data_IF_220048713866
#
_entry.id   IF_220048713866
#
_cell.length_a   1.000
_cell.length_b   1.000
_cell.length_c   1.000
_cell.angle_alpha   90.00
_cell.angle_beta   90.00
_cell.angle_gamma   90.00
#
_symmetry.space_group_name_H-M   'P 1'
#
loop_
_entity.id
_entity.type
_entity.pdbx_description
1 polymer ?
#
# COMPACT_ATOMS: atom_id res chain seq x y z
N UNK A 1 -3.48 14.20 -1.40
CA UNK A 1 -2.47 14.45 -1.58
C UNK A 1 -1.36 12.85 -1.43
N UNK A 2 -0.17 12.60 -2.24
CA UNK A 2 0.45 11.65 -1.83
C UNK A 2 2.04 11.71 -0.39
N UNK A 3 1.86 11.14 0.22
CA UNK A 3 2.80 10.97 1.16
C UNK A 3 4.04 9.39 1.22
N UNK A 4 5.24 9.90 1.36
CA UNK A 4 5.94 8.99 1.92
C UNK A 4 6.36 8.33 3.71
N UNK A 5 5.71 7.47 3.84
CA UNK A 5 4.77 6.86 4.97
C UNK A 5 6.20 5.93 5.38
N UNK A 6 7.05 5.74 6.55
CA UNK A 6 8.21 4.85 7.09
C UNK A 6 7.31 4.17 8.09
N UNK A 7 7.78 2.59 7.42
CA UNK A 7 6.36 1.59 8.22
C UNK A 7 7.52 0.10 9.02
N UNK A 8 7.32 0.03 9.73
CA UNK A 8 7.99 -1.49 10.42
C UNK A 8 6.85 -2.16 10.31
N UNK A 9 7.09 -3.52 10.00
CA UNK A 9 6.26 -4.62 9.78
C UNK A 9 6.86 -5.83 10.10
N UNK A 10 6.24 -6.87 10.67
CA UNK A 10 6.89 -7.78 10.90
C UNK A 10 6.25 -9.35 9.95
N UNK A 11 7.25 -9.45 9.13
CA UNK A 11 6.73 -10.90 8.05
C UNK A 11 7.01 -11.82 7.95
N UNK A 12 6.60 -12.86 7.51
CA UNK A 12 6.31 -14.77 7.37
C UNK A 12 6.85 -15.03 6.50
N UNK A 13 8.17 -15.22 5.45
CA UNK A 13 8.42 -16.05 4.29
C UNK A 13 8.36 -17.24 4.29
N UNK A 14 7.74 -17.77 3.24
CA UNK A 14 6.72 -19.17 3.18
C UNK A 14 8.40 -19.86 2.71
N UNK A 15 8.73 -21.23 3.06
CA UNK A 15 10.13 -21.86 2.70
C UNK A 15 9.89 -21.72 0.74
N UNK A 16 9.16 -21.76 0.35
CA UNK A 16 8.89 -21.91 -1.49
C UNK A 16 9.46 -20.70 -1.72
N UNK A 17 9.60 -19.39 -1.38
CA UNK A 17 10.49 -18.12 -1.99
C UNK A 17 11.66 -17.66 -1.43
N UNK A 18 12.46 -18.75 -0.24
CA UNK A 18 13.79 -18.79 0.53
C UNK A 18 15.24 -19.04 -0.69
N UNK A 19 14.05 -19.46 -1.88
CA UNK A 19 15.19 -19.44 -2.91
C UNK A 19 15.46 -18.16 -3.49
N UNK A 20 14.99 -16.86 -3.44
CA UNK A 20 14.79 -15.65 -4.14
C UNK A 20 16.12 -15.10 -3.40
N UNK A 21 16.22 -13.91 -4.33
CA UNK A 21 17.49 -12.88 -2.94
C UNK A 21 16.27 -12.60 -1.99
N UNK A 22 17.10 -12.27 -0.79
CA UNK A 22 15.97 -12.12 0.34
C UNK A 22 14.80 -10.65 0.18
N UNK A 23 16.01 -9.70 -0.32
CA UNK A 23 15.39 -8.31 -0.92
C UNK A 23 14.10 -8.44 -1.57
N UNK A 24 14.20 -9.19 -2.89
CA UNK A 24 13.09 -9.65 -4.37
C UNK A 24 11.84 -10.50 -3.25
N UNK A 25 12.38 -11.61 -2.47
CA UNK A 25 11.33 -12.14 -1.57
C UNK A 25 10.22 -11.00 -0.80
N UNK A 26 11.35 -10.58 0.19
CA UNK A 26 10.73 -9.20 0.96
C UNK A 26 9.51 -8.33 0.25
N UNK A 27 9.90 -7.83 -1.08
CA UNK A 27 9.38 -7.16 -1.35
C UNK A 27 8.46 -7.93 -2.43
N UNK A 28 8.12 -8.47 -2.69
CA UNK A 28 6.98 -9.54 -3.44
C UNK A 28 6.03 -9.83 -2.32
N UNK A 29 6.18 -10.02 -1.46
CA UNK A 29 4.98 -9.92 0.26
C UNK A 29 4.74 -8.82 0.46
N UNK A 30 5.69 -7.98 0.55
CA UNK A 30 5.23 -6.33 1.00
C UNK A 30 4.33 -6.24 -0.27
N UNK A 31 4.58 -6.04 -1.26
CA UNK A 31 3.51 -5.91 -2.12
C UNK A 31 2.17 -6.48 -2.39
N UNK A 32 2.34 -7.66 -1.91
CA UNK A 32 1.07 -8.61 -1.83
C UNK A 32 0.01 -8.38 -0.87
N UNK A 33 1.44 -7.29 0.78
CA UNK A 33 0.37 -7.23 1.95
C UNK A 33 0.18 -6.10 1.84
N UNK A 34 0.51 -4.85 0.83
CA UNK A 34 0.30 -4.10 0.82
C UNK A 34 -0.38 -2.87 -0.10
N UNK A 35 -0.60 -3.51 -0.93
CA UNK A 35 -0.67 -2.86 -2.70
C UNK A 35 -2.20 -2.79 -2.44
N UNK A 36 -2.74 -1.60 -3.25
CA UNK A 36 -4.14 -1.53 -3.12
C UNK A 36 -4.89 -1.73 -1.66
N UNK A 37 -4.43 -1.72 -1.04
CA UNK A 37 -4.85 -1.83 0.95
C UNK A 37 -5.23 -0.52 1.61
N UNK A 38 -6.29 -0.30 2.16
CA UNK A 38 -6.70 1.34 2.48
C UNK A 38 -6.21 0.88 4.26
N UNK A 39 -5.33 1.66 4.78
CA UNK A 39 -4.99 1.37 6.24
C UNK A 39 -5.60 2.46 7.15
N UNK A 40 -6.27 2.56 7.89
CA UNK A 40 -6.70 3.61 8.40
C UNK A 40 -6.05 4.25 9.09
N UNK A 41 -6.04 5.39 9.18
CA UNK A 41 -5.02 6.91 9.43
C UNK A 41 -3.89 7.21 8.71
N UNK A 42 -3.24 5.88 7.65
CA UNK A 42 -2.31 6.13 6.23
C UNK A 42 -2.91 6.89 5.53
N UNK A 43 -4.21 5.46 4.78
CA UNK A 43 -4.60 6.10 3.49
C UNK A 43 -4.63 4.97 2.15
N UNK A 44 -4.77 5.07 1.56
CA UNK A 44 -4.40 3.83 0.35
C UNK A 44 -3.11 4.19 -0.06
N UNK A 45 -2.61 2.78 0.16
CA UNK A 45 -1.17 2.36 -0.35
C UNK A 45 -1.36 1.96 -1.89
N UNK A 46 -0.43 3.10 -2.61
CA UNK A 46 -0.22 2.56 -3.76
C UNK A 46 1.10 2.11 -3.93
N UNK A 47 2.05 1.81 -3.15
CA UNK A 47 3.26 0.99 -3.67
C UNK A 47 4.27 1.33 -2.81
N UNK A 48 5.34 0.08 -2.50
CA UNK A 48 6.22 0.19 -2.13
C UNK A 48 7.63 0.99 -2.51
N UNK A 49 7.95 1.95 -1.88
CA UNK A 49 9.27 2.84 -2.27
C UNK A 49 10.69 2.09 -2.36
N UNK A 50 11.07 1.90 -1.31
CA UNK A 50 12.25 1.57 -0.66
C UNK A 50 12.39 0.65 0.31
N UNK A 51 13.23 -0.47 0.65
CA UNK A 51 13.47 -1.13 1.92
C UNK A 51 14.91 -0.55 2.68
N UNK A 52 14.54 0.28 3.68
CA UNK A 52 15.42 0.79 4.37
C UNK A 52 16.44 -0.52 5.39
N UNK A 53 15.66 -1.07 6.10
CA UNK A 53 16.47 -2.24 6.84
C UNK A 53 15.67 -3.41 7.02
N UNK A 54 16.81 -4.23 7.13
CA UNK A 54 16.11 -6.07 7.00
C UNK A 54 16.36 -6.43 8.03
N UNK A 55 16.27 -6.89 9.16
CA UNK A 55 16.43 -7.45 10.90
C UNK A 55 15.68 -8.59 10.72
N UNK A 56 16.48 -9.78 11.02
CA UNK A 56 15.95 -10.95 11.41
C UNK A 56 16.58 -12.10 10.76
N UNK A 57 15.52 -12.79 10.31
CA UNK A 57 16.23 -14.55 10.01
C UNK A 57 15.85 -15.53 11.11
N UNK A 58 14.96 -15.45 11.69
CA UNK A 58 14.27 -16.79 13.15
C UNK A 58 13.40 -16.93 12.39
N UNK A 59 13.76 -18.60 12.69
CA UNK A 59 12.37 -19.79 11.94
C UNK A 59 12.39 -20.09 13.59
N UNK A 60 11.43 -20.13 13.66
CA UNK A 60 10.64 -21.06 15.07
C UNK A 60 10.75 -22.54 14.95
N UNK A 61 11.22 -23.35 15.84
CA UNK A 61 11.12 -24.25 16.28
C UNK A 61 10.21 -24.96 15.47
N UNK A 62 9.68 -25.95 14.40
CA UNK A 62 8.57 -26.19 13.97
C UNK A 62 7.83 -25.83 13.17
N UNK A 63 8.09 -24.44 12.50
CA UNK A 63 7.49 -23.54 11.62
C UNK A 63 8.69 -23.17 10.49
N UNK A 64 8.85 -24.08 9.54
CA UNK A 64 10.27 -23.79 8.74
C UNK A 64 9.89 -22.71 7.75
N UNK A 65 9.32 -21.63 8.16
CA UNK A 65 9.24 -20.20 7.33
C UNK A 65 10.20 -19.09 8.34
N UNK A 66 10.76 -18.34 7.47
CA UNK A 66 11.72 -17.82 8.30
C UNK A 66 11.14 -16.18 8.41
N UNK A 67 10.81 -15.84 9.66
CA UNK A 67 10.74 -14.02 10.51
C UNK A 67 11.42 -13.32 9.73
N UNK A 68 10.91 -11.93 9.76
CA UNK A 68 11.96 -10.93 8.89
C UNK A 68 10.93 -9.92 9.74
N UNK A 69 11.84 -8.59 9.98
CA UNK A 69 11.33 -7.42 10.56
C UNK A 69 12.01 -6.42 9.54
N UNK A 70 10.97 -5.70 9.06
CA UNK A 70 11.50 -4.59 7.74
C UNK A 70 10.92 -3.15 7.88
N UNK A 71 11.81 -2.16 7.97
CA UNK A 71 11.75 -1.06 7.93
C UNK A 71 11.38 -0.74 6.33
N UNK A 72 10.18 -0.46 5.62
CA UNK A 72 10.26 0.13 4.62
C UNK A 72 9.55 1.78 4.83
N UNK A 73 9.61 2.27 3.08
CA UNK A 73 8.85 3.09 3.02
C UNK A 73 7.41 2.61 1.91
N UNK A 74 6.27 3.18 2.08
CA UNK A 74 5.29 3.50 1.32
C UNK A 74 4.84 4.76 0.71
N UNK A 75 4.50 4.30 -0.52
CA UNK A 75 3.65 5.38 -1.20
C UNK A 75 2.39 5.44 -0.89
N UNK A 76 1.75 6.91 -0.11
CA UNK A 76 0.38 6.26 0.45
C UNK A 76 -0.46 7.28 0.17
N UNK A 77 -1.66 7.50 -0.57
CA UNK A 77 -2.21 8.60 -1.12
C UNK A 77 -3.45 8.53 -0.10
N UNK A 78 -3.28 10.21 0.26
CA UNK A 78 -4.03 9.96 1.51
C UNK A 78 -4.52 11.78 1.43
N UNK A 79 -6.18 11.58 0.74
CA UNK A 79 -6.52 13.05 0.85
C UNK A 79 -7.03 13.87 1.97
N UNK A 80 -7.41 14.92 2.08
CA UNK A 80 -8.39 15.68 2.85
C UNK A 80 -9.59 16.44 2.53
N UNK A 81 -9.95 16.69 3.68
CA UNK A 81 -11.81 17.25 3.10
C UNK A 81 -11.13 19.00 2.77
N UNK A 82 -11.42 19.12 1.32
CA UNK A 82 -11.10 20.63 1.04
C UNK A 82 -10.12 20.83 -0.01
N UNK A 83 -9.26 19.46 0.01
CA UNK A 83 -8.56 19.53 -0.80
C UNK A 83 -8.76 19.38 -2.51
N UNK A 84 -7.92 20.58 -3.36
CA UNK A 84 -8.48 20.30 -4.66
C UNK A 84 -7.33 19.07 -5.09
N UNK A 85 -8.28 18.42 -5.79
CA UNK A 85 -7.63 17.32 -6.79
C UNK A 85 -8.01 17.40 -8.14
N UNK A 86 -6.70 17.25 -9.07
CA UNK A 86 -7.30 17.10 -10.73
C UNK A 86 -7.74 15.82 -10.85
N UNK A 87 -8.57 15.51 -11.62
CA UNK A 87 -8.87 13.94 -11.61
C UNK A 87 -9.92 14.16 -13.49
N UNK A 88 -9.83 12.73 -14.25
CA UNK A 88 -10.27 12.93 -15.41
C UNK A 88 -11.74 12.26 -15.15
N UNK A 89 -12.50 12.86 -16.17
CA UNK A 89 -14.24 12.47 -15.99
C UNK A 89 -14.43 11.49 -16.45
N UNK A 90 -14.57 10.17 -15.91
CA UNK A 90 -14.81 8.85 -16.81
C UNK A 90 -16.21 8.73 -17.16
N UNK A 91 -17.23 8.96 -15.84
CA UNK A 91 -18.36 8.76 -16.52
C UNK A 91 -19.34 9.77 -15.46
N UNK A 92 -20.91 10.31 -15.93
CA UNK A 92 -21.29 11.44 -15.31
C UNK A 92 -22.95 10.84 -15.22
N UNK A 93 -23.66 10.50 -14.47
CA UNK A 93 -25.10 9.87 -13.81
C UNK A 93 -25.92 10.88 -13.38
N UNK A 94 -27.07 10.88 -12.87
CA UNK A 94 -28.16 11.71 -12.69
C UNK A 94 -27.30 11.46 -10.84
N UNK A 95 -27.06 10.32 -10.51
CA UNK A 95 -26.54 10.18 -8.97
C UNK A 95 -25.11 11.18 -8.62
N UNK A 96 -24.50 11.47 -9.90
CA UNK A 96 -23.39 12.11 -9.61
C UNK A 96 -22.25 11.91 -10.60
N UNK A 97 -20.76 12.32 -10.14
CA UNK A 97 -19.66 12.24 -11.31
C UNK A 97 -18.82 10.86 -10.33
N UNK A 98 -18.41 10.49 -12.13
CA UNK A 98 -17.34 9.01 -11.42
C UNK A 98 -15.90 9.94 -11.94
N UNK A 99 -14.85 9.96 -11.28
CA UNK A 99 -13.86 10.59 -11.82
C UNK A 99 -12.41 9.40 -11.30
N UNK A 100 -11.76 9.99 -12.14
CA UNK A 100 -10.22 8.83 -12.04
C UNK A 100 -9.26 10.06 -11.62
N UNK A 101 -8.08 9.56 -10.99
CA UNK A 101 -7.18 10.30 -10.55
C UNK A 101 -6.10 9.12 -10.51
N UNK A 102 -4.93 8.80 -11.86
CA UNK A 102 -3.77 7.42 -11.30
C UNK A 102 -5.08 6.62 -11.99
N UNK A 103 -4.81 5.45 -10.32
CA UNK A 103 -5.44 4.18 -10.20
C UNK A 103 -6.36 4.44 -9.23
N UNK A 104 -6.56 5.82 -8.69
CA UNK A 104 -7.55 5.86 -7.63
C UNK A 104 -8.95 6.65 -8.43
N UNK A 105 -10.32 5.76 -8.12
CA UNK A 105 -11.68 6.46 -8.05
C UNK A 105 -12.06 7.54 -7.23
N UNK A 106 -12.74 8.19 -7.76
CA UNK A 106 -13.29 9.52 -6.89
C UNK A 106 -14.70 9.62 -7.05
N UNK A 107 -16.09 9.57 -6.51
CA UNK A 107 -16.99 9.88 -6.97
C UNK A 107 -17.64 11.26 -5.66
N UNK A 108 -18.09 12.07 -6.63
CA UNK A 108 -18.25 13.09 -6.28
C UNK A 108 -20.12 13.53 -6.35
N UNK A 109 -20.73 13.04 -5.13
CA UNK A 109 -22.55 13.13 -5.02
C UNK A 109 -22.69 14.50 -4.00
N UNK A 110 -22.95 15.39 -4.90
CA UNK A 110 -23.71 16.74 -4.16
C UNK A 110 -22.13 18.03 -3.53
N UNK A 111 -22.09 17.35 -2.60
CA UNK A 111 -21.00 18.35 -1.96
C UNK A 111 -19.75 17.38 -0.65
N UNK A 112 -19.85 16.04 -1.39
CA UNK A 112 -19.08 15.02 -0.67
C UNK A 112 -17.78 14.52 -1.89
N UNK A 113 -16.71 14.25 -1.56
CA UNK A 113 -16.01 12.89 -2.30
C UNK A 113 -15.42 12.00 -1.56
N UNK A 114 -16.12 10.74 -2.22
CA UNK A 114 -15.85 9.51 -1.33
C UNK A 114 -14.72 8.95 -2.48
N UNK A 115 -13.83 7.99 -1.44
CA UNK A 115 -12.29 7.20 -2.04
C UNK A 115 -12.83 5.69 -2.04
#
# INVERSE_FOLDING_TARGET
>A
MFYLSLIEHTLRLPPHILHLPVDEAIKSELETLFLDKVIAKLGLCISVYDIRSIKGGFIFPGDGASTYTVEFRLIVFRPFIGEIIVAKLKESDASGLRCKSGRIFFYLYGFGCLV
#
